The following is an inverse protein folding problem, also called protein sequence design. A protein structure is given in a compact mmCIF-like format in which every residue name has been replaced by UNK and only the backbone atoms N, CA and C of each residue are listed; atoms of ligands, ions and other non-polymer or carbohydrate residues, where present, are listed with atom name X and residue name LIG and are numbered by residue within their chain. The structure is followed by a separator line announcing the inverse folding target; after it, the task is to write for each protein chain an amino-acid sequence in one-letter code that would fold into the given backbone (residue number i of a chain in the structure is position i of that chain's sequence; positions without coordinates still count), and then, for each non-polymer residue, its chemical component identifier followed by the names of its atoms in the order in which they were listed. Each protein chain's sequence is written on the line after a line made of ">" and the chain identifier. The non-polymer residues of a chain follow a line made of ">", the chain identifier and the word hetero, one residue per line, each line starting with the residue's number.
data_IF_988845594787
#
_entry.id   IF_988845594787
#
_cell.length_a   1.000
_cell.length_b   1.000
_cell.length_c   1.000
_cell.angle_alpha   90.00
_cell.angle_beta   90.00
_cell.angle_gamma   90.00
#
_symmetry.space_group_name_H-M   'P 1'
#
loop_
_entity.id
_entity.type
_entity.pdbx_description
1 polymer ?
#
# COMPACT_ATOMS: atom_id res chain seq x y z
N UNK A 1 -21.23 3.80 17.17
CA UNK A 1 -21.14 3.27 15.89
C UNK A 1 -20.42 4.15 14.98
N UNK A 2 -19.12 4.24 15.14
CA UNK A 2 -18.31 3.62 15.68
C UNK A 2 -16.82 4.72 15.96
N UNK A 3 -16.20 4.59 17.23
CA UNK A 3 -15.25 5.26 18.04
C UNK A 3 -14.07 5.24 17.77
N UNK A 4 -13.62 5.75 16.27
CA UNK A 4 -12.40 5.32 15.63
C UNK A 4 -11.56 7.09 15.61
N UNK A 5 -13.00 7.93 16.37
CA UNK A 5 -11.61 9.34 15.83
C UNK A 5 -10.67 9.76 16.86
N UNK A 6 -10.22 8.82 17.21
CA UNK A 6 -8.49 9.57 18.56
C UNK A 6 -6.88 8.56 18.06
N UNK A 7 -7.10 8.27 17.09
CA UNK A 7 -5.41 7.89 16.34
C UNK A 7 -4.80 9.23 15.83
N UNK A 8 -3.85 10.20 16.69
CA UNK A 8 -2.94 11.71 15.94
C UNK A 8 -2.29 10.90 14.98
N UNK A 9 -2.59 10.17 13.79
CA UNK A 9 -1.22 10.17 13.30
C UNK A 9 -1.87 8.76 12.02
N UNK A 10 -2.63 8.24 12.08
CA UNK A 10 -3.32 7.76 10.54
C UNK A 10 -3.80 8.58 9.78
N UNK A 11 -2.45 8.46 9.35
CA UNK A 11 -3.04 9.97 7.61
C UNK A 11 -3.54 8.55 6.87
N UNK A 12 -4.84 9.26 5.96
CA UNK A 12 -5.52 8.51 4.89
C UNK A 12 -4.80 9.09 3.91
N UNK A 13 -4.05 8.98 3.35
CA UNK A 13 -3.69 9.78 2.40
C UNK A 13 -3.83 8.26 1.33
N UNK A 14 -3.95 8.11 -0.13
CA UNK A 14 -3.99 6.80 -0.87
C UNK A 14 -2.46 6.91 -1.37
N UNK A 15 -1.73 6.36 -0.95
CA UNK A 15 -0.06 6.25 -1.60
C UNK A 15 -0.66 5.53 -3.23
N UNK A 16 -1.76 4.50 -3.27
CA UNK A 16 -1.88 4.08 -4.61
C UNK A 16 -2.52 4.74 -5.67
N UNK A 17 -3.52 5.43 -5.19
CA UNK A 17 -4.16 7.28 -5.97
C UNK A 17 -2.86 7.52 -6.92
N UNK A 18 -1.68 7.35 -7.02
CA UNK A 18 -0.51 8.26 -8.18
C UNK A 18 -0.43 7.48 -9.13
N UNK A 19 0.43 8.43 -10.14
CA UNK A 19 0.46 8.49 -11.36
C UNK A 19 1.47 6.90 -11.86
N UNK A 20 1.99 6.39 -10.63
CA UNK A 20 2.57 5.51 -10.99
C UNK A 20 2.11 3.86 -9.73
N UNK A 21 0.86 4.31 -9.71
CA UNK A 21 0.85 3.17 -8.46
C UNK A 21 1.41 2.64 -7.32
N UNK A 22 2.01 4.05 -6.41
CA UNK A 22 2.41 3.88 -5.47
C UNK A 22 4.16 3.27 -5.44
N UNK A 23 4.28 3.40 -6.62
CA UNK A 23 5.42 2.42 -7.46
C UNK A 23 5.75 1.03 -7.47
N UNK A 24 4.58 -0.17 -7.33
CA UNK A 24 4.07 -1.46 -7.02
C UNK A 24 4.20 -1.93 -8.59
N UNK A 25 4.63 -2.77 -8.84
CA UNK A 25 5.03 -3.28 -9.78
C UNK A 25 3.65 -4.11 -10.65
N UNK A 26 3.35 -4.72 -9.54
CA UNK A 26 1.74 -5.10 -9.39
C UNK A 26 0.53 -4.23 -8.59
N UNK A 27 0.36 -4.86 -8.18
CA UNK A 27 -0.75 -4.58 -6.91
C UNK A 27 -0.03 -3.89 -5.96
N UNK A 28 -1.30 -2.76 -5.49
CA UNK A 28 -0.54 -1.82 -4.88
C UNK A 28 -1.96 -1.93 -3.64
N UNK A 29 -1.81 -1.85 -2.47
CA UNK A 29 -3.00 -1.71 -1.52
C UNK A 29 -2.39 -0.33 -0.21
N UNK A 30 -3.72 0.01 -0.24
CA UNK A 30 -3.30 1.57 0.61
C UNK A 30 -4.12 0.80 2.00
N UNK A 31 -3.42 1.69 3.03
CA UNK A 31 -3.63 1.04 4.54
C UNK A 31 -3.83 1.94 5.13
N UNK A 32 -4.79 2.31 6.52
CA UNK A 32 -4.56 3.42 7.10
C UNK A 32 -3.33 4.07 7.64
N UNK A 33 -2.69 4.91 7.21
CA UNK A 33 -1.49 5.53 7.83
C UNK A 33 0.38 4.86 6.39
N UNK A 34 -0.53 3.84 5.64
CA UNK A 34 1.17 3.20 4.92
C UNK A 34 0.01 2.82 3.54
N UNK A 35 1.40 2.45 2.52
CA UNK A 35 0.71 1.31 1.80
C UNK A 35 1.74 0.12 1.66
N UNK A 36 1.27 -1.07 0.65
CA UNK A 36 2.33 -1.91 0.50
C UNK A 36 1.65 -2.43 -0.75
N UNK A 37 3.11 -3.32 -1.38
CA UNK A 37 2.61 -3.46 -3.20
C UNK A 37 2.71 -5.00 -2.70
N UNK A 38 1.88 -5.14 -3.50
CA UNK A 38 1.17 -7.30 -3.35
C UNK A 38 1.64 -7.81 -5.15
N UNK A 39 2.25 -9.22 -4.88
CA UNK A 39 2.42 -9.87 -6.67
C UNK A 39 1.60 -10.67 -6.33
N UNK A 40 1.45 -10.72 -7.61
CA UNK A 40 0.14 -11.69 -8.26
C UNK A 40 0.59 -13.53 -8.03
N UNK A 41 0.07 -14.38 -8.02
CA UNK A 41 0.34 -15.70 -7.68
C UNK A 41 1.14 -16.56 -8.60
N UNK A 42 2.52 -16.84 -7.91
CA UNK A 42 3.52 -17.32 -8.67
C UNK A 42 4.60 -16.02 -8.55
N UNK A 43 4.56 -15.09 -7.76
CA UNK A 43 5.39 -13.96 -8.29
C UNK A 43 5.90 -13.59 -6.32
N UNK A 44 7.14 -13.39 -6.24
CA UNK A 44 7.43 -13.03 -4.92
C UNK A 44 8.21 -11.53 -4.95
N UNK A 45 7.22 -10.61 -4.10
CA UNK A 45 7.89 -9.31 -3.76
C UNK A 45 9.15 -9.39 -3.55
N UNK A 46 9.86 -8.27 -4.15
CA UNK A 46 11.17 -8.12 -4.23
C UNK A 46 11.79 -7.38 -2.68
N UNK A 47 12.79 -7.31 -2.14
CA UNK A 47 13.63 -7.01 -0.85
C UNK A 47 13.46 -5.20 -1.27
N UNK A 48 12.96 -4.59 -2.38
CA UNK A 48 12.71 -3.49 -2.53
C UNK A 48 11.21 -2.91 -1.93
N UNK A 49 10.59 -3.83 -1.83
CA UNK A 49 9.09 -3.73 -1.92
C UNK A 49 8.46 -3.55 -2.58
N UNK A 50 9.10 -3.40 -3.97
CA UNK A 50 8.10 -2.76 -5.25
C UNK A 50 8.07 -3.49 -6.49
N UNK A 51 9.10 -4.24 -6.62
CA UNK A 51 9.02 -5.01 -7.41
C UNK A 51 8.40 -6.19 -7.30
N UNK A 52 8.27 -7.15 -8.08
CA UNK A 52 7.59 -8.98 -8.48
C UNK A 52 9.10 -9.59 -8.96
N UNK A 53 9.74 -10.68 -8.48
CA UNK A 53 10.37 -11.80 -8.89
C UNK A 53 9.59 -12.82 -9.13
#
# INVERSE_FOLDING_TARGET
>A
MDCELRRPGIHYIDECDNDYNGGCVHECINIPGNYRCTCYDGFMLAHDGHNCL
#
